data_IF_045581140326
#
_entry.id   IF_045581140326
#
_cell.length_a   1.000
_cell.length_b   1.000
_cell.length_c   1.000
_cell.angle_alpha   90.00
_cell.angle_beta   90.00
_cell.angle_gamma   90.00
#
_symmetry.space_group_name_H-M   'P 1'
#
loop_
_entity.id
_entity.type
_entity.pdbx_description
1 polymer ?
#
# COMPACT_ATOMS: atom_id res chain seq x y z
N UNK A 1 14.47 1.57 -4.57
CA UNK A 1 14.07 3.02 -4.10
C UNK A 1 13.56 3.71 -5.16
N UNK A 2 12.68 4.58 -5.19
CA UNK A 2 12.22 5.06 -6.56
C UNK A 2 13.30 6.35 -6.35
N UNK A 3 13.68 6.52 -7.99
CA UNK A 3 14.51 7.83 -8.42
C UNK A 3 13.40 8.87 -8.39
N UNK A 4 12.44 9.09 -8.26
CA UNK A 4 12.35 10.68 -8.29
C UNK A 4 11.58 11.31 -6.62
N UNK A 5 12.58 12.62 -6.32
CA UNK A 5 12.64 13.05 -5.14
C UNK A 5 11.18 14.06 -4.55
N UNK A 6 9.93 12.99 -4.60
CA UNK A 6 8.58 13.69 -4.24
C UNK A 6 7.67 12.51 -3.96
N UNK A 7 6.57 12.56 -3.65
CA UNK A 7 5.46 11.74 -2.96
C UNK A 7 4.94 11.50 -4.54
N UNK A 8 4.47 10.26 -4.83
CA UNK A 8 3.89 10.03 -5.82
C UNK A 8 2.56 10.64 -6.37
N UNK A 9 1.68 11.26 -4.88
CA UNK A 9 0.47 12.43 -5.50
C UNK A 9 1.10 13.71 -6.12
N UNK A 10 1.99 13.73 -5.55
CA UNK A 10 2.84 15.34 -5.80
C UNK A 10 3.09 15.01 -7.53
N UNK A 11 3.71 13.65 -7.78
CA UNK A 11 3.99 13.44 -9.02
C UNK A 11 2.63 13.93 -10.50
N UNK A 12 1.83 13.17 -10.02
CA UNK A 12 0.22 12.97 -10.84
C UNK A 12 -0.47 14.42 -10.44
N UNK A 13 0.14 15.55 -9.52
CA UNK A 13 -0.41 16.56 -10.13
C UNK A 13 0.40 17.62 -10.62
N UNK A 14 1.70 17.68 -10.32
CA UNK A 14 2.74 18.49 -11.16
C UNK A 14 2.83 18.24 -12.63
N UNK A 15 2.94 16.83 -13.02
CA UNK A 15 3.30 16.22 -14.76
C UNK A 15 2.12 16.65 -15.21
N UNK A 16 0.80 17.07 -14.94
CA UNK A 16 -0.52 17.70 -16.02
C UNK A 16 -0.34 19.36 -15.81
N UNK A 17 0.72 19.68 -15.32
CA UNK A 17 0.87 20.99 -14.83
C UNK A 17 1.65 21.53 -16.29
N UNK A 18 2.99 20.54 -15.90
CA UNK A 18 4.42 20.72 -17.00
C UNK A 18 3.62 20.55 -18.45
N UNK A 19 3.19 19.41 -18.50
CA UNK A 19 2.41 19.01 -19.62
C UNK A 19 1.43 20.11 -20.46
N UNK A 20 0.98 20.98 -19.80
CA UNK A 20 -0.24 21.90 -20.07
C UNK A 20 0.80 22.86 -20.26
N UNK A 21 1.96 23.31 -19.92
CA UNK A 21 3.07 24.47 -20.01
C UNK A 21 3.02 24.49 -21.47
N UNK A 22 3.87 22.72 -21.67
CA UNK A 22 4.17 22.52 -22.92
C UNK A 22 3.43 22.92 -24.12
N UNK A 23 2.25 22.24 -23.69
CA UNK A 23 1.13 22.50 -24.98
C UNK A 23 1.14 24.31 -25.45
N UNK A 24 0.86 25.05 -24.43
CA UNK A 24 0.73 26.40 -24.60
C UNK A 24 1.89 26.64 -25.43
N UNK A 25 3.01 26.17 -25.22
CA UNK A 25 4.73 26.75 -25.66
C UNK A 25 5.01 25.76 -26.89
N UNK A 26 4.07 24.78 -27.36
CA UNK A 26 4.42 23.34 -28.10
C UNK A 26 5.25 24.15 -29.79
N UNK A 27 5.18 25.38 -30.37
CA UNK A 27 5.55 25.69 -31.50
C UNK A 27 7.04 26.27 -31.23
N UNK A 28 7.44 26.32 -29.73
CA UNK A 28 9.08 26.86 -29.71
C UNK A 28 9.83 25.63 -29.29
N UNK A 29 9.57 24.85 -28.33
CA UNK A 29 9.44 23.37 -28.39
C UNK A 29 10.30 22.72 -29.78
N UNK A 30 9.11 22.95 -31.02
CA UNK A 30 8.52 22.09 -32.28
C UNK A 30 10.14 22.68 -33.13
N UNK A 31 10.39 23.89 -32.60
CA UNK A 31 11.16 24.53 -33.55
C UNK A 31 12.50 24.23 -33.24
N UNK A 32 13.05 24.14 -31.71
CA UNK A 32 14.25 23.32 -31.46
C UNK A 32 14.31 22.08 -32.04
N UNK A 33 13.84 20.87 -31.64
CA UNK A 33 13.78 19.83 -31.48
C UNK A 33 12.37 18.81 -32.02
N UNK A 34 12.64 19.50 -33.45
CA UNK A 34 11.41 19.17 -34.25
C UNK A 34 10.95 17.56 -34.32
N UNK A 35 12.16 16.62 -34.13
CA UNK A 35 11.69 14.80 -33.86
C UNK A 35 11.20 14.73 -32.72
N UNK A 36 11.23 15.61 -31.36
CA UNK A 36 11.23 14.93 -30.52
C UNK A 36 9.78 15.49 -30.05
N UNK A 37 9.58 16.85 -30.10
CA UNK A 37 8.43 17.31 -29.71
C UNK A 37 7.14 17.60 -30.56
N UNK A 38 6.73 16.70 -30.82
CA UNK A 38 4.82 16.67 -31.45
C UNK A 38 3.95 17.46 -30.89
N UNK A 39 2.82 17.33 -31.68
CA UNK A 39 1.65 17.96 -30.97
C UNK A 39 1.21 17.15 -30.30
N UNK A 40 1.25 15.84 -30.35
CA UNK A 40 0.61 14.50 -29.77
C UNK A 40 1.41 14.47 -28.60
N UNK A 41 2.80 14.85 -27.93
CA UNK A 41 3.61 14.19 -27.29
C UNK A 41 2.96 14.75 -26.04
N UNK A 42 2.37 15.68 -25.19
CA UNK A 42 2.06 16.20 -24.32
C UNK A 42 0.64 15.08 -23.99
N UNK A 43 -0.17 14.92 -24.36
CA UNK A 43 -0.88 13.87 -24.63
C UNK A 43 -1.06 12.87 -24.56
N UNK A 44 0.09 11.97 -25.08
CA UNK A 44 0.50 10.84 -24.61
C UNK A 44 1.28 10.58 -23.32
N UNK A 45 1.67 11.25 -23.23
CA UNK A 45 3.02 11.79 -21.71
C UNK A 45 1.46 11.36 -20.48
N UNK A 46 0.17 11.96 -20.79
CA UNK A 46 -0.78 11.87 -19.48
C UNK A 46 -1.51 10.92 -20.15
N UNK A 47 -1.78 9.88 -20.65
CA UNK A 47 -1.80 8.58 -21.19
C UNK A 47 -1.28 7.85 -20.48
N UNK A 48 -0.01 7.83 -20.90
CA UNK A 48 0.87 7.34 -19.90
C UNK A 48 0.94 7.44 -18.27
N UNK A 49 1.17 8.35 -17.81
CA UNK A 49 1.18 9.03 -16.56
C UNK A 49 -0.84 8.54 -15.72
N UNK A 50 -1.60 8.77 -16.79
CA UNK A 50 -3.04 7.92 -16.15
C UNK A 50 -3.01 6.31 -15.94
N UNK A 51 -1.99 5.60 -17.29
CA UNK A 51 -1.94 4.66 -16.79
C UNK A 51 -1.00 3.79 -15.81
N UNK A 52 0.47 4.69 -15.93
CA UNK A 52 0.74 4.28 -14.28
C UNK A 52 0.06 4.94 -13.11
N UNK A 53 -1.24 5.57 -12.93
CA UNK A 53 -1.81 5.88 -11.90
C UNK A 53 -2.89 4.34 -11.53
N UNK A 54 -3.42 3.85 -12.87
CA UNK A 54 -4.11 3.06 -12.60
C UNK A 54 -3.69 2.01 -12.48
N UNK A 55 -2.73 1.55 -12.41
CA UNK A 55 -1.85 0.29 -11.77
C UNK A 55 -2.22 -0.14 -10.22
N UNK A 56 -2.20 -1.52 -9.73
CA UNK A 56 -3.04 -1.19 -8.35
C UNK A 56 -1.93 -0.64 -7.22
N UNK A 57 -2.80 -0.43 -6.13
CA UNK A 57 -1.59 0.54 -4.83
C UNK A 57 -1.19 -0.79 -3.98
N UNK A 58 -0.34 -0.15 -3.37
CA UNK A 58 0.16 -1.23 -2.03
C UNK A 58 -0.95 -1.16 -1.11
N UNK A 59 -1.99 -0.55 -0.60
CA UNK A 59 -2.92 -0.81 0.01
C UNK A 59 -4.07 -2.13 -0.61
N UNK A 60 -4.59 -1.36 -1.95
CA UNK A 60 -5.51 -2.57 -1.99
C UNK A 60 -5.27 -3.79 -2.57
N UNK A 61 -3.17 -4.25 -2.52
CA UNK A 61 -2.81 -5.19 -2.68
C UNK A 61 -2.28 -5.80 -1.07
N UNK A 62 -2.50 -4.60 -0.05
CA UNK A 62 -2.58 -5.82 1.24
C UNK A 62 -3.73 -6.94 1.98
N UNK A 63 -4.87 -6.13 1.25
CA UNK A 63 -6.03 -6.76 1.84
C UNK A 63 -6.35 -8.03 0.86
N UNK A 64 -5.53 -8.39 -0.21
CA UNK A 64 -5.88 -9.77 -1.12
C UNK A 64 -5.08 -11.41 -0.24
N UNK A 65 -3.63 -10.52 0.22
CA UNK A 65 -2.87 -11.66 0.51
C UNK A 65 -3.78 -12.34 2.69
N UNK A 66 -4.20 -11.38 2.68
CA UNK A 66 -4.98 -11.61 3.76
C UNK A 66 -5.99 -12.51 4.37
N UNK A 67 -6.98 -12.36 3.08
CA UNK A 67 -8.13 -13.11 3.21
C UNK A 67 -7.40 -14.63 2.58
N UNK A 68 -6.43 -14.39 1.34
CA UNK A 68 -6.19 -15.74 0.85
C UNK A 68 -5.64 -16.36 2.21
N UNK A 69 -4.69 -15.81 3.39
CA UNK A 69 -3.91 -16.96 4.29
C UNK A 69 -4.90 -17.02 5.20
N UNK A 70 -6.18 -16.53 5.37
CA UNK A 70 -7.21 -17.16 6.33
C UNK A 70 -7.63 -17.60 5.69
N UNK A 71 -7.72 -18.52 4.59
CA UNK A 71 -8.76 -19.57 3.74
C UNK A 71 -7.58 -20.44 3.69
N UNK A 72 -6.43 -20.32 3.62
CA UNK A 72 -5.13 -21.44 3.65
C UNK A 72 -4.95 -21.79 4.88
N UNK A 73 -4.97 -21.03 5.89
CA UNK A 73 -4.75 -21.49 7.40
C UNK A 73 -6.29 -22.43 7.66
N UNK A 74 -7.34 -22.54 6.84
CA UNK A 74 -8.95 -22.71 7.30
C UNK A 74 -8.87 -24.66 6.90
N UNK A 75 -8.31 -24.19 5.22
CA UNK A 75 -7.98 -25.40 4.25
C UNK A 75 -7.17 -26.64 5.25
N UNK A 76 -6.17 -25.79 5.56
CA UNK A 76 -5.23 -26.66 5.95
C UNK A 76 -5.44 -27.38 7.33
N UNK A 77 -6.00 -26.49 8.18
CA UNK A 77 -6.77 -27.09 9.22
C UNK A 77 -7.49 -28.70 8.73
N UNK A 78 -8.81 -28.52 8.21
CA UNK A 78 -9.56 -29.19 7.81
C UNK A 78 -8.43 -30.67 6.71
N UNK A 79 -7.68 -30.39 6.15
CA UNK A 79 -7.01 -31.42 5.71
C UNK A 79 -6.00 -32.01 7.00
N UNK A 80 -5.43 -30.83 8.25
CA UNK A 80 -4.75 -32.19 8.74
C UNK A 80 -5.29 -32.78 10.36
N UNK A 81 -6.95 -32.83 9.94
CA UNK A 81 -7.84 -33.17 10.21
C UNK A 81 -8.18 -34.57 9.66
N UNK A 82 -8.51 -34.76 8.24
CA UNK A 82 -8.48 -35.81 7.85
C UNK A 82 -7.40 -36.97 7.82
N UNK A 83 -6.11 -35.97 7.56
CA UNK A 83 -4.52 -36.79 8.15
C UNK A 83 -4.81 -37.78 9.10
N UNK A 84 -5.46 -37.14 10.21
CA UNK A 84 -5.23 -37.60 11.46
C UNK A 84 -6.36 -39.21 11.29
N UNK A 85 -7.24 -38.74 10.70
CA UNK A 85 -8.38 -40.13 10.58
C UNK A 85 -7.82 -41.03 9.51
N UNK A 86 -6.99 -40.71 8.77
CA UNK A 86 -6.10 -41.64 7.75
C UNK A 86 -5.22 -41.77 8.52
N UNK A 87 -4.48 -41.54 9.77
CA UNK A 87 -3.55 -42.19 10.37
C UNK A 87 -4.66 -43.28 11.73
N UNK A 88 -5.48 -43.16 11.91
CA UNK A 88 -6.53 -44.71 12.22
C UNK A 88 -6.82 -45.39 11.49
N UNK A 89 -6.69 -44.94 10.34
CA UNK A 89 -7.00 -46.36 9.10
C UNK A 89 -5.83 -46.98 8.73
N UNK A 90 -4.68 -46.12 8.82
CA UNK A 90 -2.94 -46.73 9.07
C UNK A 90 -2.90 -47.57 9.75
N UNK A 91 -3.38 -47.16 11.06
CA UNK A 91 -2.81 -48.48 12.24
C UNK A 91 -3.64 -49.65 12.27
N UNK A 92 -5.00 -49.59 12.15
CA UNK A 92 -5.75 -50.63 12.22
C UNK A 92 -5.35 -51.80 10.92
N UNK A 93 -4.70 -51.48 9.47
CA UNK A 93 -4.05 -52.06 8.63
C UNK A 93 -3.21 -52.12 8.82
N UNK A 94 -2.32 -52.04 9.59
CA UNK A 94 -0.83 -52.05 9.69
C UNK A 94 -0.51 -52.46 11.23
N UNK A 95 -0.91 -52.37 12.37
CA UNK A 95 -0.47 -52.33 13.28
C UNK A 95 -0.69 -53.96 13.78
N UNK A 96 -1.17 -54.95 13.86
CA UNK A 96 -0.53 -56.44 13.64
C UNK A 96 0.24 -56.90 12.97
N UNK A 97 0.63 -56.30 12.02
CA UNK A 97 1.97 -56.54 11.39
C UNK A 97 3.44 -56.08 11.64
N UNK A 98 3.40 -55.13 12.67
CA UNK A 98 4.02 -54.02 13.16
C UNK A 98 4.59 -53.36 12.33
N UNK A 99 4.37 -53.48 10.75
CA UNK A 99 4.20 -51.99 10.26
C UNK A 99 4.10 -50.53 10.39
N UNK A 100 3.15 -50.29 11.29
CA UNK A 100 2.19 -49.43 11.39
C UNK A 100 2.99 -47.68 11.15
N UNK A 101 4.55 -47.90 12.29
CA UNK A 101 5.25 -46.58 12.00
C UNK A 101 5.79 -46.43 10.93
N UNK A 102 6.38 -47.08 9.76
CA UNK A 102 6.82 -46.79 8.61
C UNK A 102 5.84 -46.40 7.63
N UNK A 103 4.67 -47.05 7.78
CA UNK A 103 3.54 -46.86 7.20
C UNK A 103 3.22 -45.48 7.03
N UNK A 104 2.78 -44.86 8.56
CA UNK A 104 2.74 -43.17 8.98
C UNK A 104 3.69 -42.19 8.49
N UNK A 105 5.18 -43.03 8.26
CA UNK A 105 6.05 -41.84 8.05
C UNK A 105 5.88 -42.00 6.41
N UNK A 106 5.39 -43.24 5.67
CA UNK A 106 5.48 -42.86 4.72
C UNK A 106 4.32 -42.53 3.63
N UNK A 107 2.94 -42.34 4.81
CA UNK A 107 1.69 -41.22 4.68
C UNK A 107 2.01 -39.27 4.92
N UNK A 108 3.45 -39.45 5.46
CA UNK A 108 4.28 -38.02 5.64
C UNK A 108 3.79 -37.35 6.97
N UNK A 109 3.80 -38.11 8.40
CA UNK A 109 4.01 -37.94 9.46
C UNK A 109 5.33 -36.84 9.97
N UNK A 110 6.50 -36.68 9.04
CA UNK A 110 7.91 -35.81 9.42
C UNK A 110 7.10 -34.47 8.70
N UNK A 111 6.19 -34.11 8.32
CA UNK A 111 5.33 -33.17 7.70
C UNK A 111 4.44 -32.79 8.45
N UNK A 112 3.46 -33.47 9.23
CA UNK A 112 2.41 -33.18 9.86
C UNK A 112 3.30 -31.88 10.79
N UNK A 113 3.69 -31.81 11.71
CA UNK A 113 4.12 -30.88 12.51
C UNK A 113 4.65 -29.42 11.96
N UNK A 114 5.50 -29.34 10.59
CA UNK A 114 5.82 -28.43 10.32
C UNK A 114 4.15 -27.59 9.77
N UNK A 115 3.58 -28.20 8.78
CA UNK A 115 1.85 -28.06 7.88
C UNK A 115 1.57 -27.23 9.29
N UNK A 116 1.35 -27.92 10.41
CA UNK A 116 0.50 -27.53 11.43
C UNK A 116 1.28 -25.97 12.14
N UNK A 117 2.22 -25.96 12.18
CA UNK A 117 2.94 -24.58 12.07
C UNK A 117 2.78 -23.74 11.42
N UNK A 118 2.23 -23.62 10.45
CA UNK A 118 2.09 -22.99 9.17
C UNK A 118 3.13 -22.97 8.05
N UNK A 119 4.07 -24.38 8.16
CA UNK A 119 4.81 -24.15 7.15
C UNK A 119 4.30 -24.87 5.26
N UNK A 120 3.29 -23.47 5.11
CA UNK A 120 2.82 -23.70 3.34
C UNK A 120 3.43 -24.60 2.42
N UNK A 121 5.19 -25.29 2.49
CA UNK A 121 5.50 -26.04 1.59
C UNK A 121 5.60 -27.52 2.00
N UNK A 122 5.68 -27.48 3.47
CA UNK A 122 5.36 -28.61 4.45
C UNK A 122 3.84 -28.87 4.12
N UNK A 123 2.89 -27.98 4.57
CA UNK A 123 1.46 -29.09 3.98
C UNK A 123 1.10 -29.00 2.34
N UNK A 124 1.63 -28.42 1.72
CA UNK A 124 1.53 -29.21 0.28
C UNK A 124 1.96 -30.31 -0.12
N UNK A 125 3.74 -30.23 0.53
CA UNK A 125 4.05 -31.65 0.76
C UNK A 125 3.51 -32.91 1.20
N UNK A 126 2.71 -32.62 2.21
CA UNK A 126 2.36 -33.50 3.37
C UNK A 126 0.76 -33.98 2.46
N UNK A 127 -0.17 -33.06 1.79
CA UNK A 127 -0.86 -33.81 0.67
C UNK A 127 -0.40 -34.92 -0.14
N UNK A 128 0.83 -34.30 -1.16
CA UNK A 128 0.74 -35.05 -1.84
C UNK A 128 1.93 -36.34 -1.42
N UNK A 129 2.39 -36.23 -0.51
CA UNK A 129 2.48 -37.81 0.39
C UNK A 129 1.53 -38.83 0.63
N UNK A 130 0.62 -38.01 1.17
CA UNK A 130 -0.87 -38.64 2.11
C UNK A 130 -1.34 -39.03 1.02
N UNK A 131 -1.97 -38.92 -0.14
CA UNK A 131 -2.18 -38.87 -1.34
C UNK A 131 -1.48 -39.95 -2.07
N UNK A 132 -0.28 -39.67 -2.54
CA UNK A 132 -0.25 -40.87 -2.92
C UNK A 132 0.53 -42.24 -2.32
N UNK A 133 0.75 -42.00 -0.87
CA UNK A 133 0.09 -43.42 0.11
C UNK A 133 -0.95 -43.96 0.33
N UNK A 134 -2.13 -43.44 -0.10
CA UNK A 134 -3.60 -43.71 0.13
C UNK A 134 -3.91 -44.53 -1.22
N UNK A 135 -3.33 -44.13 -2.34
CA UNK A 135 -3.18 -44.54 -3.65
C UNK A 135 -2.61 -46.14 -3.69
N UNK A 136 -1.56 -46.10 -3.64
CA UNK A 136 -1.05 -46.74 -3.10
C UNK A 136 -0.83 -48.27 -2.31
N UNK A 137 -1.69 -47.85 -1.15
CA UNK A 137 -1.87 -48.75 -0.19
C UNK A 137 -3.79 -48.98 0.28
N UNK A 138 -4.41 -48.79 -0.98
CA UNK A 138 -5.56 -48.75 -0.93
C UNK A 138 -6.59 -50.17 -0.67
N UNK A 139 -6.03 -50.98 -1.12
CA UNK A 139 -6.71 -53.00 -0.79
C UNK A 139 -6.58 -52.89 0.86
N UNK A 140 -5.42 -52.62 0.75
CA UNK A 140 -4.83 -52.76 2.31
C UNK A 140 -5.53 -51.75 3.44
N UNK A 141 -5.58 -50.22 3.15
CA UNK A 141 -6.97 -49.41 4.07
C UNK A 141 -8.00 -49.54 3.95
N UNK A 142 -8.72 -50.50 2.99
CA UNK A 142 -10.35 -50.58 2.91
C UNK A 142 -10.30 -51.79 3.54
N UNK A 143 -9.40 -53.19 3.12
CA UNK A 143 -10.19 -54.38 3.98
C UNK A 143 -9.47 -54.48 5.09
N UNK A 144 -8.23 -54.09 5.60
CA UNK A 144 -7.40 -54.33 6.79
C UNK A 144 -8.32 -53.24 8.12
N UNK A 145 -8.01 -51.63 7.22
CA UNK A 145 -8.39 -50.23 7.56
C UNK A 145 -9.58 -50.23 8.26
N UNK A 146 -10.80 -50.65 6.90
CA UNK A 146 -11.79 -50.67 7.29
C UNK A 146 -12.36 -49.03 6.38
N UNK A 147 -11.21 -47.82 5.88
CA UNK A 147 -11.25 -46.98 5.47
C UNK A 147 -12.56 -47.30 4.21
N UNK A 148 -13.31 -46.03 3.93
CA UNK A 148 -14.67 -46.20 2.91
C UNK A 148 -14.13 -45.11 1.86
N UNK A 149 -14.92 -45.26 0.60
CA UNK A 149 -14.45 -44.68 -1.25
C UNK A 149 -15.02 -43.10 -0.07
N UNK A 150 -15.86 -42.71 -0.06
CA UNK A 150 -16.21 -41.54 1.10
C UNK A 150 -15.41 -40.92 1.54
N UNK A 151 -14.28 -41.39 2.25
CA UNK A 151 -13.35 -40.93 2.79
C UNK A 151 -11.97 -40.67 2.05
N UNK A 152 -11.68 -41.39 1.13
CA UNK A 152 -10.72 -41.14 -0.22
C UNK A 152 -11.08 -39.86 -0.93
N UNK A 153 -12.52 -39.42 -0.88
CA UNK A 153 -13.25 -38.57 -1.83
C UNK A 153 -13.06 -37.91 -1.15
N UNK A 154 -12.99 -37.41 -0.06
CA UNK A 154 -13.08 -36.17 0.97
C UNK A 154 -11.84 -35.53 1.23
N UNK A 155 -10.94 -37.18 1.35
CA UNK A 155 -9.21 -36.49 1.90
C UNK A 155 -8.87 -35.43 0.65
N UNK A 156 -9.20 -36.19 -0.57
CA UNK A 156 -8.49 -35.95 -2.30
C UNK A 156 -9.46 -33.90 -2.36
N UNK A 157 -10.04 -34.00 -1.78
CA UNK A 157 -10.80 -32.82 -2.19
C UNK A 157 -10.27 -31.77 -1.53
N UNK A 158 -10.10 -32.02 -0.09
CA UNK A 158 -9.91 -30.74 0.81
C UNK A 158 -7.84 -30.66 0.60
N UNK A 159 -7.16 -31.77 0.33
CA UNK A 159 -5.71 -31.93 -0.18
C UNK A 159 -5.97 -31.02 -1.90
N UNK A 160 -6.51 -31.16 -2.90
CA UNK A 160 -6.73 -29.87 -3.62
C UNK A 160 -7.08 -28.69 -2.93
N UNK A 161 -7.91 -28.37 -2.57
CA UNK A 161 -8.05 -26.94 -1.67
C UNK A 161 -7.16 -26.42 -1.01
N UNK A 162 -6.40 -27.26 0.24
CA UNK A 162 -4.85 -26.55 0.13
C UNK A 162 -3.80 -26.74 -1.10
N UNK A 163 -3.61 -27.24 -2.18
CA UNK A 163 -3.05 -27.00 -3.00
C UNK A 163 -3.23 -25.86 -4.01
N UNK A 164 -4.61 -25.88 -4.39
CA UNK A 164 -5.16 -24.65 -5.05
C UNK A 164 -4.88 -23.48 -3.97
N UNK A 165 -4.81 -23.42 -2.67
CA UNK A 165 -5.25 -22.02 -2.42
C UNK A 165 -3.33 -21.55 -1.71
N UNK A 166 -2.32 -22.70 -1.34
CA UNK A 166 -1.25 -22.46 -1.58
C UNK A 166 -0.48 -22.06 -3.07
N UNK A 167 -1.40 -22.03 -3.80
CA UNK A 167 -0.52 -21.57 -5.56
C UNK A 167 -1.23 -20.52 -5.65
N UNK A 168 -2.19 -20.18 -5.59
CA UNK A 168 -2.72 -18.69 -5.90
C UNK A 168 -2.03 -17.45 -4.55
N UNK A 169 -2.02 -18.29 -3.47
CA UNK A 169 -0.96 -17.57 -2.12
C UNK A 169 0.41 -17.02 -2.90
N UNK A 170 1.06 -17.58 -3.49
CA UNK A 170 2.74 -18.02 -3.43
C UNK A 170 2.46 -16.81 -4.87
N UNK A 171 1.38 -16.96 -5.96
CA UNK A 171 1.27 -16.29 -7.27
C UNK A 171 0.91 -14.78 -6.47
N UNK A 172 0.00 -14.68 -5.94
CA UNK A 172 -0.42 -12.95 -5.19
C UNK A 172 1.39 -12.72 -4.72
N UNK A 173 1.77 -13.52 -3.76
CA UNK A 173 3.04 -12.94 -3.48
C UNK A 173 4.29 -12.33 -4.50
N UNK A 174 4.13 -13.09 -5.45
CA UNK A 174 5.03 -13.10 -7.30
C UNK A 174 4.33 -11.43 -7.64
N UNK A 175 3.05 -11.86 -8.04
CA UNK A 175 2.04 -10.27 -8.50
C UNK A 175 2.71 -9.46 -7.23
N UNK A 176 2.74 -9.51 -6.72
CA UNK A 176 3.11 -8.41 -5.24
C UNK A 176 4.33 -7.52 -5.42
N UNK A 177 5.34 -8.12 -5.31
CA UNK A 177 6.13 -7.50 -5.88
C UNK A 177 6.91 -7.46 -6.96
N UNK A 178 6.87 -7.70 -7.82
CA UNK A 178 6.28 -7.47 -9.47
C UNK A 178 5.83 -6.48 -9.91
N UNK A 179 4.64 -5.91 -9.50
CA UNK A 179 3.69 -4.67 -9.64
C UNK A 179 4.07 -3.83 -8.56
N UNK A 180 4.84 -3.83 -7.76
CA UNK A 180 5.84 -2.45 -7.29
C UNK A 180 6.57 -1.97 -7.58
N UNK A 181 7.26 -2.94 -8.51
CA UNK A 181 8.42 -2.51 -9.60
C UNK A 181 7.62 -1.70 -10.85
N UNK A 182 6.32 -2.53 -11.01
CA UNK A 182 5.84 -2.01 -12.13
C UNK A 182 5.49 -0.56 -11.96
N UNK A 183 4.93 -0.19 -10.94
CA UNK A 183 4.12 0.87 -10.88
C UNK A 183 5.59 2.11 -10.14
N UNK A 184 6.42 1.92 -9.33
CA UNK A 184 7.65 1.86 -9.46
C UNK A 184 8.22 3.15 -10.98
N UNK A 185 8.37 1.66 -11.39
CA UNK A 185 9.64 1.97 -12.94
C UNK A 185 8.62 3.08 -13.71
N UNK A 186 7.12 2.57 -14.01
CA UNK A 186 6.12 3.70 -14.55
C UNK A 186 5.90 4.94 -14.11
N UNK A 187 6.10 4.96 -12.91
CA UNK A 187 6.27 6.73 -12.70
C UNK A 187 7.33 7.29 -12.82
N UNK A 188 8.63 6.57 -12.22
CA UNK A 188 9.73 6.85 -12.80
C UNK A 188 10.49 7.26 -14.74
N UNK A 189 9.89 6.46 -15.38
CA UNK A 189 9.79 6.80 -16.51
C UNK A 189 8.87 7.93 -17.19
N UNK A 190 7.71 8.37 -16.49
CA UNK A 190 6.93 9.48 -16.98
C UNK A 190 7.79 10.70 -16.13
N UNK A 191 8.19 10.82 -15.19
CA UNK A 191 9.79 11.69 -14.58
C UNK A 191 10.55 11.70 -14.87
N UNK A 192 11.39 11.14 -15.88
CA UNK A 192 12.54 11.29 -16.50
C UNK A 192 12.18 11.74 -17.98
N UNK A 193 11.03 11.91 -18.55
CA UNK A 193 10.61 11.98 -19.65
C UNK A 193 10.23 13.62 -19.22
N UNK A 194 9.56 14.03 -18.15
CA UNK A 194 9.02 15.07 -17.91
C UNK A 194 10.99 15.83 -17.38
N UNK A 195 11.88 15.52 -16.85
CA UNK A 195 13.20 16.00 -16.42
C UNK A 195 13.44 16.33 -18.11
N UNK A 196 13.72 15.19 -18.81
CA UNK A 196 14.21 15.82 -20.23
C UNK A 196 13.49 16.94 -20.51
N UNK A 197 12.71 17.36 -20.77
CA UNK A 197 11.50 18.43 -21.47
C UNK A 197 11.81 19.52 -20.56
N UNK A 198 12.01 19.58 -19.40
CA UNK A 198 12.52 20.61 -18.28
C UNK A 198 13.79 21.48 -18.79
N UNK A 199 14.69 20.66 -18.58
CA UNK A 199 15.99 20.49 -19.06
C UNK A 199 16.18 21.52 -20.01
N UNK A 200 15.52 21.25 -21.02
CA UNK A 200 15.15 22.18 -23.07
C UNK A 200 13.94 23.13 -22.54
N UNK A 201 13.27 23.30 -22.09
CA UNK A 201 12.51 24.26 -21.71
C UNK A 201 13.62 25.05 -20.83
N UNK A 202 14.30 24.86 -19.61
CA UNK A 202 15.55 26.11 -19.29
C UNK A 202 16.03 26.84 -20.19
N UNK A 203 16.68 25.89 -21.12
CA UNK A 203 17.44 26.52 -22.34
C UNK A 203 16.45 27.14 -22.85
N UNK A 204 15.21 26.78 -23.31
CA UNK A 204 14.46 27.62 -24.55
C UNK A 204 14.58 29.14 -24.42
N UNK A 205 13.86 28.95 -22.88
CA UNK A 205 13.04 30.21 -21.90
C UNK A 205 14.17 31.18 -21.18
N UNK A 206 15.54 30.72 -21.35
CA UNK A 206 16.07 31.67 -20.78
C UNK A 206 16.52 33.16 -20.29
N UNK A 207 15.48 33.50 -21.43
CA UNK A 207 15.23 35.03 -21.36
C UNK A 207 14.12 35.47 -20.86
N UNK A 208 13.17 34.74 -20.66
CA UNK A 208 11.65 34.56 -20.14
C UNK A 208 11.78 33.34 -18.67
N UNK A 209 12.33 34.24 -17.79
CA UNK A 209 12.66 33.61 -16.63
C UNK A 209 11.22 33.12 -15.84
N UNK A 210 10.33 33.87 -16.15
CA UNK A 210 8.37 33.50 -16.07
C UNK A 210 7.48 32.49 -16.68
N UNK A 211 8.18 32.45 -17.82
CA UNK A 211 7.94 31.05 -18.50
C UNK A 211 8.80 29.82 -18.11
N UNK A 212 10.14 29.83 -18.26
CA UNK A 212 10.85 28.59 -17.50
C UNK A 212 10.66 28.15 -15.93
N UNK A 213 10.31 28.82 -15.15
CA UNK A 213 9.85 28.28 -13.73
C UNK A 213 9.01 27.47 -14.12
N UNK A 214 8.04 27.65 -15.21
CA UNK A 214 6.66 26.63 -15.50
C UNK A 214 6.90 25.33 -15.20
N UNK A 215 8.34 25.03 -15.98
CA UNK A 215 8.46 23.76 -16.28
C UNK A 215 9.65 23.24 -15.19
N UNK A 216 10.25 23.90 -14.20
CA UNK A 216 10.90 23.85 -12.67
C UNK A 216 10.08 22.88 -11.59
N UNK A 217 10.92 21.98 -11.16
CA UNK A 217 9.95 20.72 -10.88
C UNK A 217 9.68 21.49 -9.36
N UNK A 218 10.30 22.00 -8.84
CA UNK A 218 10.51 22.70 -7.21
C UNK A 218 9.25 23.64 -7.27
N UNK A 219 9.20 24.55 -8.28
CA UNK A 219 8.07 25.87 -8.17
C UNK A 219 6.95 24.98 -9.35
N UNK A 220 6.89 23.86 -9.55
CA UNK A 220 5.61 23.22 -10.00
C UNK A 220 4.93 22.72 -8.83
N UNK A 221 5.44 21.79 -8.01
CA UNK A 221 5.97 20.95 -6.46
C UNK A 221 4.78 22.28 -5.43
N UNK A 222 5.41 23.58 -5.34
CA UNK A 222 5.02 24.17 -4.97
C UNK A 222 3.66 24.98 -5.10
N UNK A 223 3.51 24.94 -6.15
CA UNK A 223 2.51 25.45 -6.77
C UNK A 223 0.89 24.32 -6.11
N UNK A 224 1.10 23.30 -6.58
CA UNK A 224 0.57 21.55 -6.52
C UNK A 224 0.21 21.21 -5.34
N UNK A 225 1.25 21.46 -4.26
CA UNK A 225 1.13 21.26 -2.91
C UNK A 225 0.01 22.29 -2.30
N UNK A 226 -0.19 23.14 -3.12
CA UNK A 226 -0.31 24.84 -3.08
C UNK A 226 0.85 25.33 -1.84
N UNK A 227 0.42 26.53 -1.63
CA UNK A 227 1.35 26.74 -0.62
C UNK A 227 0.78 26.27 0.61
N UNK A 228 1.45 25.16 1.26
CA UNK A 228 0.80 24.55 2.41
C UNK A 228 0.34 25.81 3.30
N UNK A 229 -0.64 25.06 3.58
CA UNK A 229 -1.21 26.37 4.30
C UNK A 229 -0.81 26.67 5.53
N UNK A 230 -0.18 27.95 5.59
CA UNK A 230 0.62 28.46 6.66
C UNK A 230 -0.72 29.11 7.72
N UNK A 231 -0.11 28.49 8.67
CA UNK A 231 -1.27 28.73 9.99
C UNK A 231 -1.02 28.14 11.33
N UNK A 232 -1.62 28.32 12.23
CA UNK A 232 -1.57 28.01 13.83
C UNK A 232 -2.68 26.68 13.78
N UNK A 233 -1.80 25.75 14.13
CA UNK A 233 -2.47 24.40 14.70
C UNK A 233 -1.47 24.10 16.64
N UNK A 234 -3.07 23.57 17.10
CA UNK A 234 -2.15 23.71 18.67
C UNK A 234 -3.60 22.79 19.16
N UNK A 235 -3.43 22.16 20.34
CA UNK A 235 -4.48 22.03 21.63
C UNK A 235 -4.67 23.12 22.50
N UNK A 236 -5.98 23.30 22.96
CA UNK A 236 -6.20 23.65 24.14
C UNK A 236 -6.68 23.19 25.39
N UNK A 237 -6.18 23.11 26.37
CA UNK A 237 -6.04 22.61 27.52
C UNK A 237 -6.19 23.21 28.82
N UNK A 238 -6.94 22.71 29.63
CA UNK A 238 -7.27 23.42 30.88
C UNK A 238 -6.29 23.05 32.12
N UNK A 239 -5.83 24.16 33.22
CA UNK A 239 -5.57 23.73 34.29
C UNK A 239 -5.14 22.74 35.09
N UNK A 240 -5.62 21.39 34.47
CA UNK A 240 -5.88 20.31 34.97
C UNK A 240 -5.37 19.05 33.94
N UNK A 241 -4.90 19.57 33.01
CA UNK A 241 -4.45 18.89 31.58
C UNK A 241 -5.32 18.11 30.64
N UNK A 242 -6.85 18.73 31.14
CA UNK A 242 -7.80 18.17 30.70
C UNK A 242 -7.92 18.90 28.88
N UNK A 243 -8.42 17.90 27.66
CA UNK A 243 -8.63 18.92 26.34
C UNK A 243 -10.59 19.66 26.49
N UNK A 244 -9.97 20.91 26.30
CA UNK A 244 -11.17 21.83 26.65
C UNK A 244 -12.05 21.84 25.04
N UNK A 245 -13.23 21.57 24.52
CA UNK A 245 -13.91 21.52 23.73
C UNK A 245 -14.68 22.48 23.56
N UNK A 246 -14.76 22.77 22.52
CA UNK A 246 -15.78 24.07 22.09
C UNK A 246 -14.61 25.51 22.33
N UNK A 247 -13.57 25.09 22.32
CA UNK A 247 -12.73 26.98 22.30
C UNK A 247 -12.77 27.37 21.60
N UNK A 248 -13.37 29.00 21.57
CA UNK A 248 -12.88 29.62 20.49
C UNK A 248 -11.36 30.41 20.35
N UNK A 249 -10.40 29.96 19.32
CA UNK A 249 -9.49 30.50 19.11
C UNK A 249 -9.20 31.58 17.68
N UNK A 250 -8.90 33.05 18.19
CA UNK A 250 -8.81 34.19 16.83
C UNK A 250 -7.77 34.54 17.23
N UNK A 251 -7.47 35.02 15.74
CA UNK A 251 -6.51 36.03 15.68
C UNK A 251 -6.56 37.83 15.71
N UNK A 252 -6.07 38.51 16.78
CA UNK A 252 -5.92 39.97 17.12
C UNK A 252 -6.08 40.52 16.10
N UNK A 253 -5.00 40.30 15.05
CA UNK A 253 -4.70 40.91 14.13
C UNK A 253 -5.91 40.73 12.45
N UNK A 254 -6.64 39.71 12.63
CA UNK A 254 -7.85 39.02 12.04
C UNK A 254 -8.96 38.68 12.73
N UNK A 255 -9.91 39.18 13.27
CA UNK A 255 -10.46 38.97 14.41
C UNK A 255 -11.69 37.77 13.70
N UNK A 256 -11.87 38.37 12.22
CA UNK A 256 -12.57 37.43 11.13
C UNK A 256 -12.57 35.83 11.13
N UNK A 257 -11.29 35.48 11.62
CA UNK A 257 -10.48 34.14 10.75
C UNK A 257 -10.57 33.61 12.78
N UNK A 258 -11.04 32.66 12.98
CA UNK A 258 -11.43 31.92 14.10
C UNK A 258 -11.66 30.21 13.67
N UNK A 259 -11.62 29.35 14.90
CA UNK A 259 -11.46 28.05 14.74
C UNK A 259 -12.17 28.04 16.61
N UNK A 260 -12.61 26.88 16.20
CA UNK A 260 -13.32 26.20 17.07
C UNK A 260 -12.61 24.91 17.56
N UNK A 261 -12.12 24.73 19.04
CA UNK A 261 -11.32 22.83 19.36
C UNK A 261 -12.68 21.91 19.15
N UNK A 262 -12.43 20.86 18.73
CA UNK A 262 -12.68 19.63 18.48
C UNK A 262 -12.97 19.09 19.46
N UNK A 263 -13.42 17.70 19.38
CA UNK A 263 -13.64 16.73 20.66
C UNK A 263 -12.34 16.61 21.39
N UNK A 264 -11.09 16.57 21.00
CA UNK A 264 -9.55 16.08 21.52
C UNK A 264 -8.93 17.79 21.60
N UNK A 265 -10.11 19.00 21.65
CA UNK A 265 -9.26 19.95 22.47
C UNK A 265 -8.33 20.64 20.86
N UNK A 266 -8.25 19.84 19.46
CA UNK A 266 -7.56 20.27 18.79
C UNK A 266 -8.20 21.75 17.76
N UNK A 267 -7.56 22.92 17.15
CA UNK A 267 -7.51 23.55 16.39
C UNK A 267 -6.91 24.28 15.25
N UNK A 268 -7.30 24.77 14.24
CA UNK A 268 -6.46 25.17 12.79
C UNK A 268 -7.23 25.71 12.44
N UNK A 269 -5.79 26.60 12.22
CA UNK A 269 -6.30 28.24 11.39
C UNK A 269 -5.05 28.35 10.17
N UNK A 270 -6.34 28.88 9.02
CA UNK A 270 -5.47 29.06 7.90
C UNK A 270 -4.94 30.57 8.04
N UNK A 271 -3.65 30.99 7.81
CA UNK A 271 -3.21 32.04 8.07
C UNK A 271 -2.24 32.20 7.19
N UNK A 272 -1.83 33.62 6.16
CA UNK A 272 -0.15 33.70 5.77
C UNK A 272 0.57 34.11 6.54
N UNK A 273 1.85 33.63 5.84
CA UNK A 273 3.47 33.61 6.75
C UNK A 273 3.44 35.60 6.95
N UNK A 274 3.42 35.45 8.88
CA UNK A 274 3.49 36.37 9.35
C UNK A 274 3.64 36.11 10.83
N UNK A 275 3.65 36.90 12.05
CA UNK A 275 3.78 37.62 12.98
C UNK A 275 2.26 37.83 13.76
N UNK A 276 1.87 36.69 14.64
CA UNK A 276 0.52 36.81 14.87
C UNK A 276 0.62 36.84 16.39
N UNK A 277 -0.84 37.52 16.85
CA UNK A 277 -1.14 37.22 18.54
C UNK A 277 -2.37 36.23 18.27
N UNK A 278 -2.37 34.82 18.93
CA UNK A 278 -3.37 34.20 19.08
C UNK A 278 -4.33 34.26 20.39
N UNK A 279 -5.89 34.46 20.90
CA UNK A 279 -6.69 34.48 21.63
C UNK A 279 -7.55 33.37 21.38
N UNK A 280 -7.39 32.99 22.77
CA UNK A 280 -8.29 32.04 22.92
C UNK A 280 -9.39 32.10 24.44
N UNK A 281 -10.89 32.09 23.80
CA UNK A 281 -12.46 32.64 24.64
C UNK A 281 -11.92 33.91 24.84
N UNK A 282 -11.74 35.00 24.26
CA UNK A 282 -11.66 36.43 24.20
C UNK A 282 -10.59 36.75 25.46
N UNK A 283 -9.65 35.73 26.06
CA UNK A 283 -9.43 36.08 27.51
C UNK A 283 -7.79 35.62 27.61
N UNK A 284 -6.92 34.61 26.96
CA UNK A 284 -6.26 33.87 26.92
C UNK A 284 -5.37 34.61 25.38
N UNK A 285 -4.20 35.38 25.23
CA UNK A 285 -3.20 35.75 24.59
C UNK A 285 -1.94 34.82 24.53
N UNK A 286 -1.87 34.66 23.29
CA UNK A 286 -0.27 34.16 23.18
C UNK A 286 0.55 35.19 22.16
N UNK A 287 1.11 35.96 22.52
CA UNK A 287 1.75 37.38 21.58
C UNK A 287 3.41 36.63 20.70
N UNK A 288 3.27 36.86 19.73
CA UNK A 288 5.08 36.32 18.82
C UNK A 288 4.60 35.19 18.30
N UNK A 289 3.33 34.32 17.88
CA UNK A 289 3.28 33.29 16.91
C UNK A 289 3.63 34.16 15.58
N UNK A 290 5.34 33.29 15.32
CA UNK A 290 5.38 33.77 13.65
C UNK A 290 5.00 32.19 12.96
N UNK A 291 4.74 32.40 11.89
CA UNK A 291 3.89 31.79 11.16
C UNK A 291 4.58 31.79 9.69
N UNK A 292 5.78 30.89 9.50
CA UNK A 292 6.91 30.79 8.13
C UNK A 292 6.03 30.21 7.35
N UNK A 293 6.29 30.52 5.62
CA UNK A 293 5.94 30.26 4.51
C UNK A 293 5.67 29.28 4.47
N UNK A 294 4.26 28.52 4.05
CA UNK A 294 4.26 26.89 4.32
C UNK A 294 4.45 25.58 5.65
N UNK A 295 4.52 26.60 6.40
CA UNK A 295 4.79 26.09 7.90
C UNK A 295 3.64 25.85 8.88
N UNK A 296 3.17 25.08 9.66
CA UNK A 296 1.98 25.00 10.53
C UNK A 296 2.49 24.74 11.73
N UNK A 297 2.67 25.99 11.93
CA UNK A 297 3.21 26.38 13.50
C UNK A 297 2.27 25.64 14.90
N UNK A 298 2.80 25.01 15.29
CA UNK A 298 2.07 24.27 16.89
C UNK A 298 2.48 25.11 17.93
N UNK A 299 1.33 25.67 18.71
CA UNK A 299 1.24 26.58 19.43
C UNK A 299 -0.47 25.88 21.01
N UNK A 300 0.47 25.78 21.47
CA UNK A 300 -0.58 24.59 22.62
C UNK A 300 -1.07 25.72 23.98
N UNK A 301 -1.93 25.80 23.91
CA UNK A 301 -2.61 26.89 24.74
C UNK A 301 -3.35 26.36 26.26
N UNK A 302 -2.54 26.83 27.28
CA UNK A 302 -3.58 26.16 28.47
C UNK A 302 -4.12 27.25 29.07
N UNK A 303 -5.98 27.32 29.04
CA UNK A 303 -6.35 28.69 29.56
C UNK A 303 -7.38 28.09 31.01
#
# INVERSE_FOLDING_TARGET
>A
MATYPMAQGDLYLLLPQAWGAYTEHQAVFGKYKKTKYSLTLATEALERLDAAMKLPSQQARGAMPESTRVELVQQRDEFLDQWNLLDGYVEDAYRATGNYKAMREAAGLKLYAAAANGDWGAAAELVNQALAFVTTNLDALKTKGGMDDAFVATLTAEGDDVRRVVRRYLKQQEDAESGTDAKTKANEACFAEFQQMSADAQRLFRRQPEIAVRFQAQALLERVRGTRQAGIRGVVTDANGQDVIGATVTVKEKPDVLAVTDEDGRYFIALASGTYTVVVNGKKEVPGVVVEVGVKKRVDVEV
#
